data_IF_203272411898
#
_entry.id   IF_203272411898
#
_cell.length_a   1.000
_cell.length_b   1.000
_cell.length_c   1.000
_cell.angle_alpha   90.00
_cell.angle_beta   90.00
_cell.angle_gamma   90.00
#
_symmetry.space_group_name_H-M   'P 1'
#
loop_
_entity.id
_entity.type
_entity.pdbx_description
1 polymer ?
#
# COMPACT_ATOMS: atom_id res chain seq x y z
N UNK A 1 -7.22 -22.73 -9.36
CA UNK A 1 -7.30 -22.29 -7.96
C UNK A 1 -7.82 -20.85 -8.69
N UNK A 2 -8.47 -20.15 -7.55
CA UNK A 2 -9.38 -18.89 -8.10
C UNK A 2 -8.84 -17.74 -6.82
N UNK A 3 -8.60 -16.88 -6.93
CA UNK A 3 -8.15 -15.63 -6.14
C UNK A 3 -8.73 -14.54 -6.00
N UNK A 4 -10.06 -14.57 -4.74
CA UNK A 4 -10.57 -14.16 -4.20
C UNK A 4 -10.42 -12.84 -3.53
N UNK A 5 -10.48 -11.35 -4.21
CA UNK A 5 -9.61 -10.22 -3.70
C UNK A 5 -10.74 -8.92 -3.50
N UNK A 6 -10.43 -8.25 -2.40
CA UNK A 6 -11.21 -6.85 -2.42
C UNK A 6 -9.57 -5.86 -1.50
N UNK A 7 -10.42 -4.54 -1.46
CA UNK A 7 -9.60 -3.45 -1.11
C UNK A 7 -9.61 -4.06 0.83
N UNK A 8 -8.64 -3.37 0.98
CA UNK A 8 -8.16 -3.46 2.11
C UNK A 8 -7.68 -2.25 3.69
N UNK A 9 -7.90 -1.24 2.26
CA UNK A 9 -6.70 -0.06 3.56
C UNK A 9 -7.37 0.90 4.22
N UNK A 10 -8.89 0.61 5.11
CA UNK A 10 -9.69 0.74 5.73
C UNK A 10 -10.60 -0.71 6.39
N UNK A 11 -9.69 -1.80 6.60
CA UNK A 11 -10.39 -2.86 6.76
C UNK A 11 -10.64 -3.61 5.36
N UNK A 12 -11.36 -4.94 5.70
CA UNK A 12 -11.74 -5.60 4.28
C UNK A 12 -12.95 -4.72 3.48
N UNK A 13 -12.57 -4.14 2.46
CA UNK A 13 -13.91 -3.26 2.54
C UNK A 13 -15.42 -4.32 1.57
N UNK A 14 -16.32 -4.72 3.07
CA UNK A 14 -17.57 -5.54 2.81
C UNK A 14 -18.44 -5.34 3.55
N UNK A 15 -19.81 -5.58 3.61
CA UNK A 15 -20.64 -5.78 4.64
C UNK A 15 -20.66 -6.10 5.60
N UNK A 16 -20.69 -5.28 6.77
CA UNK A 16 -20.50 -5.78 8.27
C UNK A 16 -18.80 -5.98 8.50
N UNK A 17 -18.31 -5.67 7.43
CA UNK A 17 -16.55 -5.30 8.42
C UNK A 17 -16.36 -4.44 9.03
N UNK A 18 -15.05 -4.41 10.32
CA UNK A 18 -14.53 -3.65 10.66
C UNK A 18 -13.87 -2.05 10.03
N UNK A 19 -14.62 -1.24 10.07
CA UNK A 19 -13.98 0.05 9.17
C UNK A 19 -12.89 0.77 10.15
N UNK A 20 -12.01 0.79 9.81
CA UNK A 20 -10.68 1.59 10.30
C UNK A 20 -10.71 3.15 9.62
N UNK A 21 -10.08 3.85 10.65
CA UNK A 21 -9.29 5.22 10.11
C UNK A 21 -8.42 5.52 9.09
N UNK A 22 -8.65 6.07 8.15
CA UNK A 22 -7.38 5.83 6.93
C UNK A 22 -5.89 5.70 7.18
N UNK A 23 -5.06 5.07 6.28
CA UNK A 23 -3.70 5.10 6.64
C UNK A 23 -3.00 6.00 7.00
N UNK A 24 -3.29 7.18 6.53
CA UNK A 24 -2.79 8.52 7.55
C UNK A 24 -3.05 9.01 8.73
N UNK A 25 -4.43 8.96 8.67
CA UNK A 25 -4.91 8.59 10.74
C UNK A 25 -4.55 7.83 11.20
N UNK A 26 -3.57 6.43 11.06
CA UNK A 26 -2.92 5.29 11.67
C UNK A 26 -1.55 5.72 11.47
N UNK A 27 -1.25 6.37 10.15
CA UNK A 27 0.28 6.65 10.64
C UNK A 27 0.99 7.86 11.70
N UNK A 28 -0.30 8.76 11.60
CA UNK A 28 -0.27 9.83 13.10
C UNK A 28 0.17 9.14 14.65
N UNK A 29 -0.37 8.02 14.99
CA UNK A 29 -0.65 7.48 15.69
C UNK A 29 1.11 7.03 16.35
N UNK A 30 1.84 6.52 14.98
CA UNK A 30 3.30 6.20 14.91
C UNK A 30 3.51 4.76 16.03
N UNK A 31 2.23 4.00 15.77
CA UNK A 31 2.13 2.33 17.16
C UNK A 31 1.94 1.47 16.23
N UNK A 32 3.33 0.87 16.32
CA UNK A 32 3.53 -0.10 15.16
C UNK A 32 2.42 -1.79 15.83
N UNK A 33 2.40 -1.48 16.74
CA UNK A 33 1.73 -2.98 17.25
C UNK A 33 0.20 -2.70 16.97
N UNK A 34 -0.48 -1.14 17.05
CA UNK A 34 -1.80 -1.01 16.53
C UNK A 34 -2.12 -1.43 15.00
N UNK A 35 -1.06 -1.24 14.09
CA UNK A 35 -1.10 -1.16 12.95
C UNK A 35 -0.95 -2.88 12.83
N UNK A 36 -0.86 -3.47 13.23
CA UNK A 36 -0.34 -5.03 14.01
C UNK A 36 -1.96 -5.71 14.10
N UNK A 37 -2.23 -5.19 14.65
CA UNK A 37 -3.79 -5.15 15.51
C UNK A 37 -5.02 -5.35 14.46
N UNK A 38 -4.70 -3.61 13.22
CA UNK A 38 -5.87 -3.42 12.80
C UNK A 38 -5.21 -4.57 11.29
N UNK A 39 -4.08 -5.58 10.55
CA UNK A 39 -3.62 -6.02 9.90
C UNK A 39 -4.38 -7.59 10.09
N UNK A 40 -4.19 -7.42 11.53
CA UNK A 40 -4.48 -8.93 12.33
C UNK A 40 -6.41 -9.53 11.84
N UNK A 41 -7.18 -8.22 12.21
CA UNK A 41 -8.37 -7.99 12.15
C UNK A 41 -9.10 -7.81 10.86
N UNK A 42 -9.23 -7.28 9.78
CA UNK A 42 -9.05 -7.13 8.52
C UNK A 42 -8.32 -8.49 7.88
N UNK A 43 -7.10 -9.27 8.19
CA UNK A 43 -7.31 -10.24 7.73
C UNK A 43 -8.28 -11.55 7.98
N UNK A 44 -8.27 -11.34 9.27
CA UNK A 44 -9.94 -12.45 10.09
C UNK A 44 -10.64 -12.26 8.57
N UNK A 45 -11.40 -11.48 9.25
CA UNK A 45 -12.95 -10.93 8.64
C UNK A 45 -12.89 -10.73 7.10
N UNK A 46 -11.64 -10.97 6.35
CA UNK A 46 -11.00 -11.16 5.03
C UNK A 46 -11.33 -12.53 4.96
N UNK A 47 -10.35 -13.33 5.55
CA UNK A 47 -10.73 -14.59 5.66
C UNK A 47 -11.85 -15.63 5.87
N UNK A 48 -12.91 -14.54 6.62
CA UNK A 48 -14.01 -15.44 6.83
C UNK A 48 -15.22 -15.15 5.74
N UNK A 49 -15.22 -14.00 5.11
CA UNK A 49 -15.83 -13.48 3.99
C UNK A 49 -15.35 -14.42 2.65
N UNK A 50 -14.39 -15.10 2.60
CA UNK A 50 -14.04 -15.97 1.54
C UNK A 50 -12.90 -15.50 0.79
N UNK A 51 -12.50 -14.24 1.49
CA UNK A 51 -11.37 -13.58 0.10
C UNK A 51 -9.91 -14.58 0.21
N UNK A 52 -9.19 -14.44 -0.47
CA UNK A 52 -7.89 -15.33 -0.51
C UNK A 52 -6.39 -14.08 -0.63
N UNK A 53 -6.98 -12.97 -1.09
CA UNK A 53 -5.97 -11.57 -1.11
C UNK A 53 -6.50 -10.39 -0.66
N UNK A 54 -5.66 -9.37 -0.22
CA UNK A 54 -6.10 -8.16 0.33
C UNK A 54 -5.09 -6.87 -0.42
N UNK A 55 -6.02 -6.09 -0.92
CA UNK A 55 -5.46 -5.19 -1.89
C UNK A 55 -5.17 -3.88 -0.80
N UNK A 56 -3.93 -4.19 0.46
CA UNK A 56 -3.05 -3.50 0.72
C UNK A 56 -1.83 -4.17 1.82
N UNK A 57 -1.14 -3.24 2.09
CA UNK A 57 -1.07 -1.72 2.15
C UNK A 57 -0.90 -1.07 1.21
N UNK A 58 -0.84 0.67 1.57
CA UNK A 58 -0.67 1.22 0.66
C UNK A 58 0.87 1.43 0.90
N UNK A 59 1.97 1.62 0.05
CA UNK A 59 3.35 1.93 0.47
C UNK A 59 4.07 2.40 -0.47
N UNK A 60 3.08 3.81 -1.08
CA UNK A 60 3.08 5.01 -1.41
C UNK A 60 3.24 5.84 -0.55
N UNK A 61 4.53 7.12 -0.57
CA UNK A 61 5.48 7.90 0.38
C UNK A 61 4.52 9.09 -0.19
N UNK A 62 3.77 9.73 0.63
CA UNK A 62 3.15 10.73 0.75
C UNK A 62 3.91 12.26 0.57
N UNK A 63 4.98 13.02 -0.64
CA UNK A 63 5.36 13.36 -1.04
C UNK A 63 4.71 14.83 -1.31
N UNK A 64 3.73 14.82 -1.58
CA UNK A 64 2.84 16.39 -1.96
C UNK A 64 1.28 16.10 -1.68
N UNK A 65 0.72 17.19 -0.79
CA UNK A 65 -0.43 16.49 -0.28
C UNK A 65 -2.04 17.03 -1.48
N UNK A 66 -1.09 17.55 -2.90
CA UNK A 66 -1.81 17.84 -3.76
C UNK A 66 -2.75 16.48 -4.83
N UNK A 67 -1.78 15.16 -4.64
CA UNK A 67 -1.82 13.79 -4.58
C UNK A 67 -3.41 13.49 -4.39
N UNK A 68 -4.60 13.18 -4.93
CA UNK A 68 -5.83 13.30 -4.97
C UNK A 68 -5.79 11.58 -3.94
N UNK A 69 -4.49 10.91 -3.81
CA UNK A 69 -4.77 10.02 -2.75
C UNK A 69 -4.35 9.72 -1.73
N UNK A 70 -3.38 11.01 -0.87
CA UNK A 70 -2.71 11.07 -0.23
C UNK A 70 -3.35 10.70 1.43
N UNK A 71 -4.84 10.80 1.63
CA UNK A 71 -5.05 9.92 2.85
C UNK A 71 -5.26 8.75 2.59
N UNK A 72 -4.51 8.23 2.09
CA UNK A 72 -4.25 6.10 1.57
C UNK A 72 -3.19 5.88 1.98
N UNK A 73 -2.11 7.42 2.46
CA UNK A 73 -0.39 6.72 2.79
C UNK A 73 -0.13 6.94 4.51
N UNK A 74 0.69 6.08 4.66
CA UNK A 74 0.90 6.48 6.14
C UNK A 74 1.82 7.42 6.36
N UNK A 75 2.42 8.59 5.43
CA UNK A 75 2.70 9.80 5.91
C UNK A 75 3.71 9.98 4.94
N UNK A 76 4.96 10.83 4.99
CA UNK A 76 5.80 11.70 4.27
C UNK A 76 7.32 11.00 4.13
N UNK A 77 7.50 9.82 5.45
CA UNK A 77 8.78 9.55 5.48
C UNK A 77 8.80 8.08 4.99
N UNK A 78 9.68 7.32 4.34
CA UNK A 78 9.99 6.28 3.75
C UNK A 78 10.05 5.16 4.71
N UNK A 79 11.09 5.50 5.82
CA UNK A 79 10.99 5.01 6.70
C UNK A 79 9.17 4.61 7.37
N UNK A 80 8.72 5.19 8.42
CA UNK A 80 7.63 5.38 8.49
C UNK A 80 6.33 4.66 8.14
N UNK A 81 6.59 4.53 6.86
CA UNK A 81 5.62 3.70 5.56
C UNK A 81 6.00 2.50 5.57
N UNK A 82 7.85 2.36 5.60
CA UNK A 82 7.99 0.70 5.48
C UNK A 82 7.86 0.08 7.33
N UNK A 83 7.98 0.80 8.29
CA UNK A 83 7.86 0.23 9.49
C UNK A 83 6.09 -0.08 9.88
N UNK A 84 5.68 1.06 9.53
CA UNK A 84 3.79 0.24 9.52
C UNK A 84 3.59 -0.80 8.53
N UNK A 85 3.51 -0.67 7.14
CA UNK A 85 3.75 -1.62 6.42
C UNK A 85 4.10 -2.78 6.72
N UNK A 86 5.25 -3.00 7.05
CA UNK A 86 5.85 -4.03 7.47
C UNK A 86 5.05 -4.99 8.61
N UNK A 87 4.34 -4.16 9.60
CA UNK A 87 3.59 -4.75 10.95
C UNK A 87 2.17 -4.89 9.96
N UNK A 88 2.01 -4.14 9.04
CA UNK A 88 0.70 -4.68 8.32
C UNK A 88 0.19 -5.72 7.55
N UNK A 89 1.44 -5.84 7.10
CA UNK A 89 1.56 -7.31 6.13
C UNK A 89 1.87 -8.54 7.27
N UNK A 90 2.58 -8.09 8.26
CA UNK A 90 2.70 -9.25 9.04
C UNK A 90 1.21 -9.37 9.87
N UNK A 91 -0.31 -8.55 10.11
CA UNK A 91 -1.15 -9.11 10.48
C UNK A 91 -2.03 -9.64 9.48
N UNK A 92 -2.36 -9.19 8.69
CA UNK A 92 -2.65 -9.61 6.97
C UNK A 92 -2.75 -11.31 7.07
N UNK A 93 -1.26 -10.91 6.73
CA UNK A 93 -0.72 -12.78 6.44
C UNK A 93 -0.68 -13.76 7.69
N UNK A 94 -1.14 -13.16 9.04
CA UNK A 94 -0.71 -13.98 10.13
C UNK A 94 -1.62 -15.21 10.02
N UNK A 95 -1.22 -16.21 10.26
CA UNK A 95 -1.34 -17.64 9.98
C UNK A 95 -2.09 -17.78 8.87
N UNK A 96 -1.65 -17.63 7.91
CA UNK A 96 -1.73 -17.80 6.23
C UNK A 96 -3.13 -17.49 6.20
N UNK A 97 -3.95 -16.16 6.70
CA UNK A 97 -5.03 -15.70 6.56
C UNK A 97 -5.49 -15.48 5.36
N UNK A 98 -4.74 -14.35 4.63
CA UNK A 98 -4.72 -14.12 3.46
C UNK A 98 -3.72 -13.36 2.90
N UNK A 99 -3.07 -13.80 1.10
CA UNK A 99 -1.91 -12.67 0.76
C UNK A 99 -2.41 -11.20 0.92
N UNK A 100 -1.41 -10.55 1.71
CA UNK A 100 -1.00 -8.66 1.24
C UNK A 100 -0.53 -8.45 -0.04
N UNK A 101 -1.11 -7.68 -0.76
CA UNK A 101 -0.71 -6.93 -1.97
C UNK A 101 -0.39 -5.19 -1.47
N UNK A 102 0.56 -5.31 -1.64
CA UNK A 102 0.94 -3.36 -1.24
C UNK A 102 1.18 -3.06 -2.69
N UNK A 103 0.62 -1.86 -2.37
CA UNK A 103 0.72 -0.74 -3.87
C UNK A 103 1.08 0.72 -3.53
N UNK A 104 1.29 1.33 -4.59
CA UNK A 104 1.40 1.30 -5.66
C UNK A 104 2.72 1.13 -6.44
N UNK A 105 3.20 0.22 -7.10
CA UNK A 105 4.36 0.05 -7.22
C UNK A 105 4.87 0.97 -8.71
N UNK A 106 5.64 1.84 -9.09
CA UNK A 106 6.06 2.76 -8.21
C UNK A 106 5.89 4.31 -8.19
N UNK A 107 6.46 5.07 -7.53
CA UNK A 107 5.99 6.59 -7.80
C UNK A 107 4.99 6.94 -8.20
N UNK A 108 3.95 6.40 -7.64
CA UNK A 108 2.69 6.75 -8.18
C UNK A 108 2.41 8.24 -7.52
N UNK A 109 2.79 9.07 -6.29
CA UNK A 109 2.66 9.41 -4.62
C UNK A 109 3.68 10.83 -5.58
N UNK A 110 2.63 11.58 -6.48
CA UNK A 110 3.25 12.76 -6.97
C UNK A 110 2.45 13.31 -7.66
N UNK A 111 3.12 15.16 -7.93
CA UNK A 111 2.05 16.29 -7.87
C UNK A 111 1.65 16.47 -9.36
N UNK A 112 1.91 15.84 -10.18
CA UNK A 112 1.45 15.85 -11.01
C UNK A 112 0.03 14.97 -12.23
N UNK A 113 0.06 13.96 -10.83
CA UNK A 113 -1.31 13.04 -11.39
C UNK A 113 -2.20 13.42 -10.61
N UNK A 114 -3.45 13.11 -10.48
CA UNK A 114 -4.86 13.17 -9.79
C UNK A 114 -4.99 11.46 -9.84
N UNK A 115 -5.83 11.05 -8.38
CA UNK A 115 -6.40 9.95 -8.75
C UNK A 115 -7.14 9.86 -10.20
N UNK A 116 -7.95 10.51 -10.51
CA UNK A 116 -9.06 10.29 -11.83
C UNK A 116 -8.61 11.41 -12.70
N UNK A 117 -8.59 10.83 -13.84
CA UNK A 117 -8.34 11.98 -15.09
C UNK A 117 -7.06 11.77 -15.72
N UNK A 118 -5.91 12.03 -14.42
CA UNK A 118 -4.42 12.36 -14.66
C UNK A 118 -4.03 11.40 -14.20
N UNK A 119 -4.11 10.14 -14.10
CA UNK A 119 -3.58 8.94 -13.33
C UNK A 119 -2.05 8.71 -13.77
N UNK A 120 -2.15 8.68 -15.39
CA UNK A 120 -1.40 7.96 -16.20
C UNK A 120 0.17 9.36 -16.17
N UNK A 121 0.49 9.99 -15.47
CA UNK A 121 1.56 10.68 -15.80
C UNK A 121 3.01 10.08 -15.02
N UNK A 122 4.23 11.05 -15.91
CA UNK A 122 5.07 10.83 -15.62
C UNK A 122 5.73 11.58 -14.57
N UNK A 123 6.12 10.94 -13.17
CA UNK A 123 6.56 11.99 -12.45
C UNK A 123 7.85 12.50 -12.69
N UNK A 124 8.41 12.24 -13.85
CA UNK A 124 10.05 12.91 -14.12
C UNK A 124 10.88 12.76 -13.01
N UNK A 125 10.95 11.49 -12.06
CA UNK A 125 12.10 12.02 -10.99
C UNK A 125 13.11 11.32 -11.37
N UNK A 126 13.94 11.11 -10.12
CA UNK A 126 15.45 11.01 -10.76
C UNK A 126 14.82 9.42 -10.12
N UNK A 127 16.67 8.37 -10.79
CA UNK A 127 16.16 7.06 -10.61
C UNK A 127 17.10 7.25 -9.20
N UNK A 128 17.24 7.30 -8.43
CA UNK A 128 18.09 8.00 -7.13
C UNK A 128 16.79 8.22 -6.36
N UNK A 129 16.32 8.83 -6.48
CA UNK A 129 14.39 9.48 -5.72
C UNK A 129 13.95 8.39 -6.23
N UNK A 130 13.45 7.67 -6.84
CA UNK A 130 13.01 6.45 -7.01
C UNK A 130 13.31 5.41 -6.10
N UNK A 131 14.49 5.27 -6.49
CA UNK A 131 15.09 4.12 -5.60
C UNK A 131 14.97 4.38 -3.68
N UNK A 132 15.26 5.50 -3.43
CA UNK A 132 15.67 6.00 -1.75
C UNK A 132 14.34 6.07 -1.32
N UNK A 133 13.05 6.92 -2.04
CA UNK A 133 12.02 7.42 -1.70
C UNK A 133 11.04 6.05 -1.68
N UNK A 134 10.56 5.76 -2.91
CA UNK A 134 9.36 5.27 -3.00
C UNK A 134 9.63 3.49 -3.37
N UNK A 135 10.59 3.01 -4.02
CA UNK A 135 10.67 1.64 -4.05
C UNK A 135 10.92 1.15 -2.44
N UNK A 136 11.87 2.05 -1.45
CA UNK A 136 12.31 1.85 -0.35
C UNK A 136 11.58 1.08 0.28
N UNK A 137 10.40 1.50 1.22
CA UNK A 137 9.33 1.25 1.50
C UNK A 137 8.98 -0.46 1.02
N UNK A 138 8.83 -0.65 -0.15
CA UNK A 138 8.24 -1.96 -1.01
C UNK A 138 9.85 -3.04 -0.40
N UNK A 139 10.98 -2.12 -1.15
CA UNK A 139 12.01 -3.00 -0.47
C UNK A 139 12.24 -4.05 0.86
N UNK A 140 11.67 -3.17 1.76
CA UNK A 140 12.13 -3.28 3.21
C UNK A 140 10.77 -4.50 3.34
N UNK A 141 9.64 -3.96 2.82
CA UNK A 141 8.24 -4.83 3.48
C UNK A 141 8.08 -6.25 2.67
N UNK A 142 8.96 -6.14 1.87
CA UNK A 142 8.92 -8.05 0.32
C UNK A 142 9.60 -8.77 1.87
N UNK A 143 10.71 -7.72 2.09
CA UNK A 143 12.27 -8.57 2.91
C UNK A 143 11.82 -9.06 4.14
N UNK A 144 11.23 -8.69 4.86
CA UNK A 144 10.96 -7.95 6.03
C UNK A 144 9.54 -9.07 7.24
N UNK A 145 8.67 -9.06 5.81
CA UNK A 145 7.60 -9.03 6.22
C UNK A 145 7.07 -10.42 5.30
N UNK A 146 7.45 -10.82 4.05
CA UNK A 146 7.37 -11.66 3.22
C UNK A 146 5.78 -11.07 2.44
N UNK A 147 5.80 -10.05 1.78
CA UNK A 147 4.79 -9.84 1.39
C UNK A 147 4.09 -10.58 0.12
N UNK A 148 3.39 -10.94 -0.03
CA UNK A 148 3.21 -12.01 -1.36
C UNK A 148 2.60 -11.56 -2.89
N UNK A 149 1.66 -10.09 -2.61
CA UNK A 149 1.66 -9.28 -3.57
C UNK A 149 2.13 -8.11 -3.97
N UNK A 150 2.37 -7.65 -5.21
CA UNK A 150 2.88 -6.33 -5.26
C UNK A 150 1.82 -5.67 -6.70
N UNK A 151 1.11 -4.79 -6.27
CA UNK A 151 0.47 -4.01 -7.63
C UNK A 151 1.18 -3.00 -8.04
N UNK A 152 1.18 -2.61 -9.45
CA UNK A 152 1.69 -1.65 -10.54
C UNK A 152 1.09 -0.70 -9.85
N UNK A 153 1.92 0.78 -10.22
CA UNK A 153 1.23 1.85 -10.54
C UNK A 153 0.52 1.96 -11.96
N UNK A 154 -0.97 3.45 -11.99
CA UNK A 154 -0.87 3.73 -13.07
C UNK A 154 0.06 4.65 -14.34
N UNK A 155 0.94 5.36 -13.58
CA UNK A 155 2.02 6.29 -13.97
C UNK A 155 3.24 5.61 -14.98
N UNK A 156 3.45 6.48 -15.81
CA UNK A 156 4.55 5.96 -16.44
C UNK A 156 6.04 6.30 -15.67
N UNK A 157 7.02 6.08 -16.37
CA UNK A 157 8.49 6.18 -15.46
C UNK A 157 9.28 6.36 -16.95
N UNK A 158 10.18 8.01 -17.00
CA UNK A 158 10.70 8.13 -18.39
C UNK A 158 10.04 7.95 -19.25
N UNK A 159 8.87 8.43 -19.76
CA UNK A 159 8.19 7.77 -21.23
C UNK A 159 7.36 6.43 -21.38
N UNK A 160 8.10 5.80 -20.11
CA UNK A 160 7.37 4.33 -20.32
C UNK A 160 6.19 3.99 -18.86
N UNK A 161 4.95 3.06 -19.70
CA UNK A 161 4.29 2.62 -18.58
C UNK A 161 4.95 1.79 -17.71
N UNK A 162 5.25 1.76 -16.33
CA UNK A 162 5.30 1.23 -15.17
C UNK A 162 5.34 -0.54 -15.31
N UNK A 163 4.05 -0.77 -15.89
CA UNK A 163 4.07 -2.10 -16.22
C UNK A 163 4.81 -2.60 -17.23
N UNK A 164 5.52 -1.85 -18.49
CA UNK A 164 6.38 -2.02 -19.04
C UNK A 164 7.52 -1.79 -18.88
N UNK A 165 8.36 -0.87 -17.74
CA UNK A 165 9.69 -0.43 -17.49
C UNK A 165 10.28 -1.49 -16.70
N UNK A 166 11.49 -1.86 -17.03
CA UNK A 166 12.91 -2.43 -17.09
C UNK A 166 13.32 -2.38 -15.96
#
# INVERSE_FOLDING_TARGET
PVDFTNEGIRGVESYRATNFPTQLGLGHTWNRELIRQVGLITGREARMLGYTNVYAPILDVGRDQRWGRYEEVYGESPYLVAELGIEMVRGLQHNHQVAATGKHFAAYSNNKGAREGMARVDPQMSPREVENIHIYPFKRVIREAGMLGVMSSYNDYDGIPVQGSY
#
